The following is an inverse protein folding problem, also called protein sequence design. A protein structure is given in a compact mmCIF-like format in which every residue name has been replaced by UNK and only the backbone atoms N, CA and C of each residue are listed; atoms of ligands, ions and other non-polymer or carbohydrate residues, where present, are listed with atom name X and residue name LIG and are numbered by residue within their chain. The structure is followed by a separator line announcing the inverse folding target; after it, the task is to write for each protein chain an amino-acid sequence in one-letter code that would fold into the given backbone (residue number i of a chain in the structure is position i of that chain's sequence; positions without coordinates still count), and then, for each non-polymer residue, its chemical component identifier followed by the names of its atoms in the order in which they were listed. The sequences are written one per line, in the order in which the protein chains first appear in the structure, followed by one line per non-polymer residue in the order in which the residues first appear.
data_IF_138224524876
#
_entry.id   IF_138224524876
#
_cell.length_a   1.000
_cell.length_b   1.000
_cell.length_c   1.000
_cell.angle_alpha   90.00
_cell.angle_beta   90.00
_cell.angle_gamma   90.00
#
_symmetry.space_group_name_H-M   'P 1'
#
loop_
_entity.id
_entity.type
_entity.pdbx_description
1 polymer ?
#
# COMPACT_ATOMS: atom_id res chain seq x y z
N UNK A 1 -5.92 14.05 -11.54
CA UNK A 1 -4.52 14.05 -11.98
C UNK A 1 -4.56 12.73 -11.25
N UNK A 2 -3.76 11.92 -12.18
CA UNK A 2 -3.74 10.26 -11.82
C UNK A 2 -2.44 9.93 -11.64
N UNK A 3 -2.43 9.03 -10.83
CA UNK A 3 -1.12 8.65 -10.39
C UNK A 3 -0.91 6.97 -10.87
N UNK A 4 0.38 6.55 -11.10
CA UNK A 4 0.33 5.26 -11.39
C UNK A 4 1.55 4.70 -10.19
N UNK A 5 0.85 3.60 -10.08
CA UNK A 5 1.66 2.94 -8.36
C UNK A 5 1.82 1.36 -9.24
N UNK A 6 3.12 1.24 -8.86
CA UNK A 6 3.54 -0.01 -9.18
C UNK A 6 4.02 -0.83 -8.01
N UNK A 7 3.31 -2.08 -7.08
CA UNK A 7 3.69 -2.85 -6.11
C UNK A 7 4.59 -4.09 -6.55
N UNK A 8 5.87 -4.04 -5.82
CA UNK A 8 6.47 -5.38 -5.76
C UNK A 8 6.31 -6.24 -4.77
N UNK A 9 6.30 -7.16 -4.73
CA UNK A 9 5.38 -8.07 -3.56
C UNK A 9 6.30 -9.89 -3.80
N UNK A 10 6.13 -10.82 -2.65
CA UNK A 10 6.71 -11.45 -2.87
C UNK A 10 5.38 -12.68 -1.98
N UNK A 11 4.53 -13.68 -2.90
CA UNK A 11 4.14 -14.59 -2.23
C UNK A 11 4.92 -16.14 -2.22
N UNK A 12 4.13 -17.15 -3.36
CA UNK A 12 5.05 -18.13 -3.56
C UNK A 12 6.30 -17.73 -4.35
N UNK A 13 5.74 -16.74 -5.35
CA UNK A 13 7.13 -16.55 -5.98
C UNK A 13 7.01 -14.94 -6.18
N UNK A 14 8.02 -14.17 -6.85
CA UNK A 14 8.38 -13.06 -7.12
C UNK A 14 6.70 -12.86 -7.68
N UNK A 15 6.33 -11.55 -7.98
CA UNK A 15 5.50 -10.88 -8.63
C UNK A 15 5.56 -9.19 -8.78
N UNK A 16 4.48 -9.16 -9.45
CA UNK A 16 4.15 -7.28 -9.49
C UNK A 16 2.97 -7.01 -10.23
N UNK A 17 2.38 -5.76 -9.57
CA UNK A 17 1.57 -5.56 -10.22
C UNK A 17 1.61 -4.04 -10.10
N UNK A 18 0.41 -3.46 -11.14
CA UNK A 18 0.95 -1.81 -11.65
C UNK A 18 -0.36 -1.48 -11.92
N UNK A 19 -1.23 -0.46 -11.44
CA UNK A 19 -2.65 0.38 -11.62
C UNK A 19 -2.54 1.64 -12.29
N UNK A 20 -3.33 2.11 -12.32
CA UNK A 20 -3.66 4.03 -12.57
C UNK A 20 -4.61 4.54 -11.93
N UNK A 21 -4.59 5.12 -11.17
CA UNK A 21 -5.80 5.14 -9.86
C UNK A 21 -5.74 7.31 -9.76
N UNK A 22 -6.82 7.65 -10.09
CA UNK A 22 -6.97 8.79 -9.61
C UNK A 22 -6.92 9.71 -8.03
N UNK A 23 -5.59 10.90 -7.89
CA UNK A 23 -5.56 11.53 -6.91
C UNK A 23 -6.83 11.84 -6.03
N UNK A 24 -7.46 12.63 -6.46
CA UNK A 24 -8.45 13.51 -5.81
C UNK A 24 -7.91 13.63 -4.59
N UNK A 25 -7.18 14.44 -4.46
CA UNK A 25 -6.44 15.04 -3.60
C UNK A 25 -5.59 14.23 -2.66
N UNK A 26 -5.56 13.29 -2.55
CA UNK A 26 -5.11 12.37 -1.95
C UNK A 26 -3.40 12.28 -2.15
N UNK A 27 -3.07 11.41 -1.00
CA UNK A 27 -1.44 11.37 -1.43
C UNK A 27 -1.26 10.36 -2.07
N UNK A 28 0.08 9.91 -2.62
CA UNK A 28 0.40 8.89 -3.24
C UNK A 28 0.39 7.77 -2.12
N UNK A 29 0.63 7.82 -1.15
CA UNK A 29 0.85 6.56 -0.37
C UNK A 29 -0.12 6.14 -0.01
N UNK A 30 -1.17 7.21 -0.02
CA UNK A 30 -2.64 6.35 1.14
C UNK A 30 -3.21 5.51 -0.54
N UNK A 31 -3.03 6.18 -1.78
CA UNK A 31 -3.32 5.22 -2.76
C UNK A 31 -2.82 3.93 -3.13
N UNK A 32 -1.74 4.01 -2.68
CA UNK A 32 -0.69 2.76 -2.59
C UNK A 32 -1.21 1.61 -1.85
N UNK A 33 -1.17 2.22 -0.31
CA UNK A 33 -1.69 1.68 0.46
C UNK A 33 -2.72 1.17 0.12
N UNK A 34 -3.67 1.51 -0.02
CA UNK A 34 -5.59 1.46 -0.63
C UNK A 34 -4.91 -0.20 -1.68
N UNK A 35 -3.95 0.37 -2.49
CA UNK A 35 -3.77 -0.87 -3.59
C UNK A 35 -3.34 -2.17 -2.82
N UNK A 36 -2.67 -1.72 -2.09
CA UNK A 36 -1.55 -3.13 -1.22
C UNK A 36 -2.84 -3.73 -0.32
N UNK A 37 -3.60 -3.10 0.27
CA UNK A 37 -4.39 -3.52 0.89
C UNK A 37 -5.08 -4.70 0.41
N UNK A 38 -5.93 -4.22 -0.78
CA UNK A 38 -6.57 -5.14 -1.88
C UNK A 38 -5.79 -6.43 -1.93
N UNK A 39 -4.45 -5.92 -2.59
CA UNK A 39 -3.25 -7.27 -3.01
C UNK A 39 -3.01 -8.39 -2.05
N UNK A 40 -2.92 -8.06 -0.95
CA UNK A 40 -3.27 -8.56 0.62
C UNK A 40 -4.04 -9.12 0.57
N UNK A 41 -5.35 -9.32 0.22
CA UNK A 41 -6.41 -9.61 0.47
C UNK A 41 -6.78 -10.45 0.00
N UNK A 42 -6.70 -10.41 -1.38
CA UNK A 42 -6.69 -11.31 -2.76
C UNK A 42 -5.78 -12.82 -2.04
N UNK A 43 -4.65 -12.31 -2.22
CA UNK A 43 -3.43 -12.89 -1.59
C UNK A 43 -3.61 -14.13 -0.03
N UNK A 44 -4.87 -13.65 0.32
CA UNK A 44 -5.01 -14.04 1.45
C UNK A 44 -3.73 -14.07 3.15
N UNK A 45 -3.59 -12.68 3.02
CA UNK A 45 -2.45 -12.16 3.51
C UNK A 45 -1.21 -12.87 3.66
N UNK A 46 -0.87 -13.39 2.23
CA UNK A 46 0.19 -14.54 2.60
C UNK A 46 1.68 -13.25 1.99
N UNK A 47 1.19 -12.36 1.05
CA UNK A 47 2.21 -11.27 0.43
C UNK A 47 3.12 -10.53 1.25
N UNK A 48 4.16 -10.84 1.04
CA UNK A 48 5.16 -9.42 1.57
C UNK A 48 5.67 -8.72 0.78
N UNK A 49 5.73 -7.62 1.43
CA UNK A 49 5.88 -6.01 0.79
C UNK A 49 6.99 -6.04 0.00
N UNK A 50 8.12 -5.94 -0.89
CA UNK A 50 9.32 -5.53 -1.45
C UNK A 50 9.18 -4.31 -1.76
N UNK A 51 8.48 -3.59 -2.25
CA UNK A 51 8.80 -1.89 -3.02
C UNK A 51 8.07 -1.49 -3.88
N UNK A 52 7.25 -0.29 -3.61
CA UNK A 52 6.22 0.62 -4.31
C UNK A 52 6.89 1.60 -4.65
N UNK A 53 6.53 2.11 -6.15
CA UNK A 53 6.58 3.12 -7.07
C UNK A 53 5.52 3.62 -7.72
N UNK A 54 5.86 5.44 -6.93
CA UNK A 54 4.74 6.01 -7.91
C UNK A 54 5.17 6.88 -8.62
N UNK A 55 4.49 7.10 -10.16
CA UNK A 55 4.90 7.84 -10.93
C UNK A 55 5.66 7.04 -12.02
N UNK A 56 6.20 6.37 -11.79
CA UNK A 56 6.96 5.17 -12.20
C UNK A 56 8.60 5.17 -11.77
N UNK A 57 9.39 6.19 -10.75
CA UNK A 57 10.03 6.00 -10.01
C UNK A 57 10.76 6.56 -9.03
N UNK A 58 9.31 6.79 -8.47
CA UNK A 58 9.63 7.49 -7.00
C UNK A 58 9.20 6.46 -5.98
N UNK A 59 10.79 5.91 -4.93
CA UNK A 59 9.73 4.52 -4.36
C UNK A 59 9.47 5.56 -3.08
N UNK A 60 8.43 5.08 -2.59
CA UNK A 60 7.13 5.38 -1.70
C UNK A 60 7.12 4.07 -0.61
N UNK A 61 7.82 2.94 -0.35
CA UNK A 61 7.82 2.23 -0.04
C UNK A 61 7.67 2.23 1.78
N UNK A 62 8.97 3.04 1.83
CA UNK A 62 8.72 3.37 3.91
C UNK A 62 7.36 4.04 3.94
N UNK A 63 7.12 5.02 3.02
CA UNK A 63 6.10 6.08 3.41
C UNK A 63 4.70 5.32 3.55
N UNK A 64 4.32 3.75 2.49
CA UNK A 64 3.61 3.36 2.39
C UNK A 64 3.41 2.20 3.70
N UNK A 65 4.41 1.85 4.33
CA UNK A 65 4.79 1.13 5.67
C UNK A 65 4.67 2.05 6.71
N UNK A 66 4.69 3.09 6.48
CA UNK A 66 4.82 4.28 7.69
C UNK A 66 3.01 4.69 8.17
N UNK A 67 2.84 4.64 7.09
CA UNK A 67 1.00 5.30 6.98
C UNK A 67 0.31 3.87 7.56
N UNK A 68 0.77 2.56 7.21
CA UNK A 68 0.25 0.82 7.04
C UNK A 68 0.18 0.89 8.63
N UNK A 69 1.69 1.67 9.67
CA UNK A 69 1.84 1.35 10.76
C UNK A 69 0.67 2.03 11.66
N UNK A 70 0.50 3.86 11.16
CA UNK A 70 -0.13 4.53 11.53
C UNK A 70 -1.78 4.27 11.76
N UNK A 71 -2.56 3.94 10.52
CA UNK A 71 -3.40 3.56 10.82
C UNK A 71 -3.91 2.22 11.48
N UNK A 72 -2.75 1.61 11.48
CA UNK A 72 -3.24 -0.12 12.69
C UNK A 72 -2.71 0.51 13.83
N UNK A 73 -2.07 1.52 14.77
CA UNK A 73 -1.78 2.07 15.41
C UNK A 73 -3.52 2.43 16.30
N UNK A 74 -3.36 3.62 15.31
CA UNK A 74 -4.66 4.34 15.81
C UNK A 74 -6.25 3.27 15.42
N UNK A 75 -6.07 2.46 14.23
CA UNK A 75 -7.28 1.46 14.93
C UNK A 75 -7.60 1.13 16.17
N UNK A 76 -6.08 0.25 17.01
CA UNK A 76 -5.53 -0.16 18.26
C UNK A 76 -6.14 0.55 18.90
N UNK A 77 -6.12 2.16 18.71
CA UNK A 77 -6.55 2.70 20.32
C UNK A 77 -7.64 3.22 20.12
N UNK A 78 -8.75 3.47 19.28
CA UNK A 78 -10.02 2.92 19.02
C UNK A 78 -10.81 1.95 19.42
N UNK A 79 -10.08 0.94 19.64
CA UNK A 79 -10.71 -0.69 20.02
C UNK A 79 -10.63 -0.82 21.35
N UNK A 80 -9.81 0.23 22.13
CA UNK A 80 -9.44 0.42 23.50
C UNK A 80 -10.66 0.79 24.31
N UNK A 81 -11.19 0.06 25.10
CA UNK A 81 -12.59 0.26 26.29
C UNK A 81 -12.32 2.03 27.17
N UNK A 82 -11.38 2.34 27.01
CA UNK A 82 -11.04 3.78 27.69
C UNK A 82 -10.88 4.44 26.94
#
# INVERSE_FOLDING_TARGET
MNVVIEIHYKSDSRALQAGTFPLRGRKPEQVALDFWKQIKKEMSYHAELEKILAFGDQDITQLVIDLEKEEWNKSMNDNLPF
#
